data_IF_852206820100
#
_entry.id   IF_852206820100
#
_cell.length_a   1.000
_cell.length_b   1.000
_cell.length_c   1.000
_cell.angle_alpha   90.00
_cell.angle_beta   90.00
_cell.angle_gamma   90.00
#
_symmetry.space_group_name_H-M   'P 1'
#
loop_
_entity.id
_entity.type
_entity.pdbx_description
1 polymer ?
#
# COMPACT_ATOMS: atom_id res chain seq x y z
N UNK A 1 -14.82 -6.03 17.43
CA UNK A 1 -15.36 -5.02 15.77
C UNK A 1 -15.16 -3.48 16.98
N UNK A 2 -14.85 -3.06 15.64
CA UNK A 2 -15.17 -1.72 16.21
C UNK A 2 -16.65 -1.28 15.96
N UNK A 3 -17.22 -1.06 16.43
CA UNK A 3 -18.66 0.07 16.31
C UNK A 3 -18.54 1.32 15.67
N UNK A 4 -17.62 1.65 15.42
CA UNK A 4 -17.35 3.04 14.55
C UNK A 4 -17.78 2.50 12.96
N UNK A 5 -18.31 3.52 12.64
CA UNK A 5 -18.94 3.17 11.10
C UNK A 5 -17.27 3.28 10.41
N UNK A 6 -17.54 2.67 9.01
CA UNK A 6 -16.49 3.10 7.87
C UNK A 6 -16.06 4.93 7.85
N UNK A 7 -15.17 4.83 6.77
CA UNK A 7 -14.72 6.23 6.40
C UNK A 7 -15.80 6.78 6.07
N UNK A 8 -16.66 6.55 5.52
CA UNK A 8 -17.82 6.95 4.83
C UNK A 8 -19.36 7.22 5.48
N UNK A 9 -18.82 6.64 6.99
CA UNK A 9 -19.94 6.99 8.07
C UNK A 9 -21.12 5.69 7.59
N UNK A 10 -20.78 4.71 6.87
CA UNK A 10 -21.61 3.66 6.47
C UNK A 10 -20.93 2.23 7.91
N UNK A 11 -22.60 1.51 8.37
CA UNK A 11 -21.93 0.30 9.25
C UNK A 11 -22.13 -0.55 8.39
N UNK A 12 -21.31 -1.82 8.43
CA UNK A 12 -20.69 -2.79 8.42
C UNK A 12 -22.15 -3.67 8.79
N UNK A 13 -23.17 -4.05 8.07
CA UNK A 13 -24.64 -5.11 8.18
C UNK A 13 -23.99 -6.44 7.97
N UNK A 14 -23.83 -7.70 8.99
CA UNK A 14 -23.75 -8.84 8.45
C UNK A 14 -24.68 -9.97 8.96
N UNK A 15 -24.85 -10.68 7.06
CA UNK A 15 -25.68 -11.95 7.10
C UNK A 15 -24.76 -12.85 7.05
N UNK A 16 -25.17 -13.78 7.37
CA UNK A 16 -24.56 -15.75 7.39
C UNK A 16 -25.52 -16.37 7.31
N UNK A 17 -25.31 -17.25 6.22
CA UNK A 17 -25.93 -18.88 6.32
C UNK A 17 -25.60 -19.61 6.50
N UNK A 18 -25.62 -21.47 6.76
CA UNK A 18 -24.86 -22.32 6.45
C UNK A 18 -24.99 -22.78 4.76
N UNK A 19 -26.34 -22.59 4.13
CA UNK A 19 -26.13 -22.76 2.67
C UNK A 19 -26.31 -21.13 1.83
N UNK A 20 -25.88 -21.02 0.63
CA UNK A 20 -26.18 -19.87 -0.23
C UNK A 20 -27.25 -19.23 -0.59
N UNK A 21 -27.97 -19.95 -0.77
CA UNK A 21 -29.93 -19.69 -0.78
C UNK A 21 -30.45 -19.09 0.76
N UNK A 22 -30.09 -19.19 1.65
CA UNK A 22 -30.26 -19.00 2.68
C UNK A 22 -30.38 -17.83 3.18
N UNK A 23 -29.06 -16.87 2.48
CA UNK A 23 -29.07 -15.77 2.34
C UNK A 23 -29.52 -14.68 1.92
N UNK A 24 -30.92 -15.21 0.46
CA UNK A 24 -31.54 -14.78 0.21
C UNK A 24 -32.96 -14.53 1.46
N UNK A 25 -32.93 -15.59 2.23
CA UNK A 25 -34.19 -15.64 2.97
C UNK A 25 -33.74 -15.03 4.21
N UNK A 26 -32.78 -14.56 4.79
CA UNK A 26 -32.25 -13.69 5.76
C UNK A 26 -32.80 -12.48 5.49
N UNK A 27 -32.40 -11.87 4.41
CA UNK A 27 -32.10 -10.47 3.59
C UNK A 27 -33.87 -10.48 3.50
N UNK A 28 -34.71 -11.62 2.82
CA UNK A 28 -36.26 -10.92 2.78
C UNK A 28 -36.65 -10.80 4.35
N UNK A 29 -36.09 -11.73 5.26
CA UNK A 29 -36.92 -11.34 6.65
C UNK A 29 -36.43 -10.37 7.27
N UNK A 30 -34.81 -9.58 6.75
CA UNK A 30 -34.85 -8.43 7.82
C UNK A 30 -35.86 -6.90 6.95
N UNK A 31 -35.42 -7.05 5.65
CA UNK A 31 -36.62 -6.21 4.79
C UNK A 31 -38.01 -6.25 5.88
N UNK A 32 -38.56 -7.26 5.98
CA UNK A 32 -39.94 -7.29 6.31
C UNK A 32 -39.57 -6.20 7.88
N UNK A 33 -38.44 -6.93 8.61
CA UNK A 33 -38.37 -6.16 10.29
C UNK A 33 -38.18 -4.14 9.78
N UNK A 34 -37.42 -4.14 8.73
CA UNK A 34 -37.17 -2.64 8.65
C UNK A 34 -38.18 -1.76 8.37
N UNK A 35 -39.24 -2.35 8.22
CA UNK A 35 -40.69 -1.77 8.40
C UNK A 35 -40.81 -0.86 10.33
N UNK A 36 -40.01 -1.19 10.86
CA UNK A 36 -40.00 -0.56 12.43
C UNK A 36 -39.18 0.54 12.47
N UNK A 37 -39.73 1.33 13.92
CA UNK A 37 -38.46 2.16 14.14
C UNK A 37 -37.46 1.57 14.52
N UNK A 38 -36.48 1.75 13.86
CA UNK A 38 -34.92 1.26 13.62
C UNK A 38 -34.13 2.14 13.29
N UNK A 39 -33.16 1.78 13.32
CA UNK A 39 -31.85 2.22 12.52
C UNK A 39 -30.61 1.02 12.32
N UNK A 40 -29.92 1.56 11.42
CA UNK A 40 -28.94 1.02 10.42
C UNK A 40 -27.57 -0.21 11.81
N UNK A 41 -27.20 0.64 12.69
CA UNK A 41 -26.48 0.21 13.73
C UNK A 41 -27.01 -0.94 14.82
N UNK A 42 -28.62 -0.47 15.03
CA UNK A 42 -29.42 -1.54 15.78
C UNK A 42 -29.05 -2.87 15.24
N UNK A 43 -29.46 -2.74 13.79
CA UNK A 43 -29.56 -3.95 12.82
C UNK A 43 -28.51 -4.35 12.97
N UNK A 44 -27.74 -4.14 13.07
CA UNK A 44 -26.10 -4.38 13.00
C UNK A 44 -25.86 -5.57 13.79
N UNK A 45 -25.92 -4.52 15.19
CA UNK A 45 -25.72 -5.01 16.40
C UNK A 45 -26.45 -6.30 16.70
N UNK A 46 -27.76 -6.21 16.45
CA UNK A 46 -28.70 -7.57 16.91
C UNK A 46 -27.91 -8.52 16.02
N UNK A 47 -27.99 -8.59 14.74
CA UNK A 47 -27.64 -9.59 13.99
C UNK A 47 -26.01 -10.25 14.66
N UNK A 48 -25.09 -9.29 14.61
CA UNK A 48 -23.87 -9.58 15.26
C UNK A 48 -23.71 -10.57 17.16
N UNK A 49 -25.43 -9.70 17.73
CA UNK A 49 -25.59 -10.47 18.54
C UNK A 49 -25.81 -11.59 18.56
N UNK A 50 -26.97 -11.37 17.97
CA UNK A 50 -27.76 -12.55 17.95
C UNK A 50 -27.55 -14.02 17.04
N UNK A 51 -27.16 -14.34 15.85
CA UNK A 51 -26.41 -15.10 15.02
C UNK A 51 -25.04 -15.45 14.88
N UNK A 52 -24.88 -16.40 15.31
CA UNK A 52 -23.70 -17.10 15.00
C UNK A 52 -23.35 -16.76 13.40
N UNK A 53 -21.82 -16.45 13.26
CA UNK A 53 -21.14 -16.23 11.72
C UNK A 53 -21.04 -17.69 11.32
N UNK A 54 -21.80 -17.86 10.16
CA UNK A 54 -21.30 -19.07 9.62
C UNK A 54 -20.54 -18.83 7.86
N UNK A 55 -20.46 -20.34 7.11
CA UNK A 55 -19.74 -20.47 6.12
C UNK A 55 -20.24 -18.88 5.15
N UNK A 56 -21.33 -18.99 4.32
CA UNK A 56 -22.04 -18.30 3.77
C UNK A 56 -21.99 -16.95 4.18
N UNK A 57 -21.29 -15.31 3.80
CA UNK A 57 -21.65 -14.65 4.58
C UNK A 57 -21.76 -13.37 3.11
N UNK A 58 -22.65 -12.40 3.31
CA UNK A 58 -22.77 -10.94 2.93
C UNK A 58 -22.57 -9.82 3.56
N UNK A 59 -21.82 -9.17 3.71
CA UNK A 59 -22.11 -7.30 4.24
C UNK A 59 -22.09 -6.53 3.60
N UNK A 60 -23.37 -6.00 3.98
CA UNK A 60 -24.06 -4.62 3.40
C UNK A 60 -23.64 -3.67 4.13
N UNK A 61 -23.01 -2.98 2.88
CA UNK A 61 -22.61 -1.25 4.32
C UNK A 61 -23.60 -0.02 4.12
N UNK A 62 -23.92 0.08 4.87
CA UNK A 62 -25.26 1.17 4.63
C UNK A 62 -25.11 2.21 5.72
N UNK A 63 -25.65 3.71 5.05
CA UNK A 63 -25.45 4.66 5.85
C UNK A 63 -26.88 4.84 6.25
N UNK A 64 -27.82 4.31 5.76
CA UNK A 64 -29.15 4.67 5.89
C UNK A 64 -30.04 3.32 5.99
N UNK A 65 -31.17 3.61 6.42
CA UNK A 65 -32.21 2.75 5.93
C UNK A 65 -32.13 2.53 4.58
N UNK A 66 -32.63 3.42 4.29
CA UNK A 66 -33.07 3.55 2.36
C UNK A 66 -31.45 2.26 2.02
N UNK A 67 -30.37 2.57 2.10
CA UNK A 67 -29.39 1.91 1.40
C UNK A 67 -29.41 0.65 2.40
N UNK A 68 -29.69 0.18 3.52
CA UNK A 68 -30.25 -1.13 3.99
C UNK A 68 -30.50 -2.02 3.02
N UNK A 69 -32.14 -1.22 2.97
CA UNK A 69 -32.87 -2.09 1.90
C UNK A 69 -32.66 -2.01 0.57
N UNK A 70 -31.97 -1.28 0.52
CA UNK A 70 -31.36 -1.58 -1.61
C UNK A 70 -30.73 -2.73 -1.64
N UNK A 71 -29.44 -2.58 -0.58
CA UNK A 71 -28.42 -3.94 -0.29
C UNK A 71 -29.08 -5.45 -0.06
N UNK A 72 -29.97 -5.15 0.63
CA UNK A 72 -30.87 -6.39 0.94
C UNK A 72 -31.56 -6.96 0.16
N UNK A 73 -32.50 -6.21 -0.43
CA UNK A 73 -33.19 -6.42 -2.30
C UNK A 73 -32.15 -7.34 -3.05
N UNK A 74 -31.10 -6.39 -3.11
CA UNK A 74 -30.24 -6.70 -4.33
C UNK A 74 -29.84 -8.49 -3.92
N UNK A 75 -29.57 -8.92 -2.50
CA UNK A 75 -28.91 -9.94 -2.15
C UNK A 75 -30.17 -11.14 -2.11
N UNK A 76 -31.65 -10.36 -1.48
CA UNK A 76 -32.39 -11.52 -1.82
C UNK A 76 -32.67 -11.57 -3.73
N UNK A 77 -32.39 -10.79 -4.03
CA UNK A 77 -32.65 -11.01 -5.36
C UNK A 77 -31.58 -11.90 -6.49
N UNK A 78 -30.35 -11.62 -5.53
CA UNK A 78 -28.92 -12.62 -6.19
C UNK A 78 -28.84 -11.77 -7.05
N UNK A 79 -28.67 -10.47 -7.12
CA UNK A 79 -28.49 -9.43 -7.69
C UNK A 79 -26.64 -8.78 -7.33
N UNK A 80 -26.02 -8.52 -8.26
CA UNK A 80 -24.56 -7.50 -7.68
C UNK A 80 -25.23 -6.03 -7.47
N UNK A 81 -24.39 -5.73 -6.49
CA UNK A 81 -24.62 -4.07 -5.64
C UNK A 81 -23.59 -4.22 -5.20
N UNK A 82 -23.42 -2.42 -5.28
CA UNK A 82 -21.95 -1.63 -5.05
C UNK A 82 -21.43 -1.89 -3.53
N UNK A 83 -22.84 -1.58 -2.39
CA UNK A 83 -22.68 -1.75 -0.99
C UNK A 83 -22.64 -3.37 -0.52
N UNK A 84 -22.72 -4.42 -1.26
CA UNK A 84 -22.77 -5.82 -0.98
C UNK A 84 -21.61 -6.24 -1.55
N UNK A 85 -20.86 -7.18 -0.65
CA UNK A 85 -19.73 -8.09 -0.73
C UNK A 85 -20.22 -9.27 -0.03
N UNK A 86 -20.00 -10.38 -1.26
CA UNK A 86 -20.45 -12.04 -0.52
C UNK A 86 -19.19 -12.59 -0.67
N UNK A 87 -19.12 -13.65 0.21
CA UNK A 87 -17.93 -14.44 0.43
C UNK A 87 -18.65 -16.17 0.95
N UNK A 88 -17.76 -17.29 0.71
CA UNK A 88 -17.86 -18.06 0.82
C UNK A 88 -16.80 -19.10 1.30
N UNK A 89 -15.85 -18.66 1.50
CA UNK A 89 -14.48 -18.91 1.16
C UNK A 89 -14.39 -19.13 2.09
N UNK A 90 -13.22 -20.39 2.63
CA UNK A 90 -12.94 -21.15 3.73
C UNK A 90 -11.50 -21.36 3.42
N UNK A 91 -10.73 -20.63 2.61
CA UNK A 91 -9.59 -20.20 2.84
C UNK A 91 -8.91 -19.84 3.86
N UNK A 92 -7.69 -20.95 4.44
CA UNK A 92 -6.76 -20.88 5.75
C UNK A 92 -5.37 -20.38 5.56
N UNK A 93 -5.24 -19.09 3.95
CA UNK A 93 -4.33 -19.15 3.83
C UNK A 93 -3.66 -18.05 4.29
N UNK A 94 -2.03 -17.91 4.33
CA UNK A 94 -1.39 -16.43 5.21
C UNK A 94 -2.09 -15.13 4.43
N UNK A 95 -2.53 -14.39 5.37
CA UNK A 95 -2.76 -13.11 4.47
C UNK A 95 -1.19 -12.56 4.28
N UNK A 96 -1.45 -12.19 2.95
CA UNK A 96 0.13 -11.21 2.51
C UNK A 96 -0.32 -9.45 2.61
N UNK A 97 0.31 -8.93 3.37
CA UNK A 97 0.86 -7.45 3.10
C UNK A 97 1.89 -7.30 2.14
N UNK A 98 0.81 -6.26 0.73
CA UNK A 98 2.28 -5.70 -0.31
C UNK A 98 2.60 -4.28 0.03
N UNK A 99 3.21 -4.09 0.35
CA UNK A 99 4.01 -2.27 0.58
C UNK A 99 4.29 -2.08 -1.45
N UNK A 100 3.18 -1.00 -1.41
CA UNK A 100 4.06 -0.59 -2.85
C UNK A 100 5.06 0.66 -2.65
N UNK A 101 6.30 1.01 -3.86
CA UNK A 101 7.19 1.71 -3.59
C UNK A 101 6.61 2.72 -3.91
N UNK A 102 7.82 4.09 -4.86
CA UNK A 102 7.65 5.09 -5.30
C UNK A 102 6.58 5.10 -6.38
N UNK A 103 5.74 6.27 -6.90
CA UNK A 103 5.39 6.83 -7.85
C UNK A 103 3.62 6.81 -7.79
N UNK A 104 3.35 6.61 -7.24
CA UNK A 104 1.42 7.03 -6.80
C UNK A 104 1.14 8.17 -5.71
N UNK A 105 2.51 8.55 -4.55
CA UNK A 105 2.27 9.32 -4.14
C UNK A 105 1.60 10.46 -4.49
N UNK A 106 0.99 11.17 -3.48
CA UNK A 106 0.35 12.55 -3.28
C UNK A 106 -0.21 13.55 -2.36
N UNK A 107 0.52 14.52 -2.23
CA UNK A 107 0.34 15.07 -1.14
C UNK A 107 -1.05 15.02 -0.70
N UNK A 108 -1.27 15.10 0.88
CA UNK A 108 -2.55 14.86 1.47
C UNK A 108 -3.32 13.54 1.67
N UNK A 109 -2.39 12.59 1.11
CA UNK A 109 -2.72 10.79 0.86
C UNK A 109 -3.36 10.42 2.16
N UNK A 110 -2.68 10.77 3.50
CA UNK A 110 -2.60 10.49 4.61
C UNK A 110 -3.84 11.27 5.65
N UNK A 111 -4.37 12.67 4.93
CA UNK A 111 -5.21 13.49 5.78
C UNK A 111 -6.55 12.87 6.44
N UNK A 112 -7.52 12.49 5.53
CA UNK A 112 -8.37 11.52 5.56
C UNK A 112 -8.37 10.71 7.23
N UNK A 113 -7.23 10.06 6.90
CA UNK A 113 -7.10 8.84 8.05
C UNK A 113 -6.38 8.91 9.08
N UNK A 114 -5.72 10.52 8.84
CA UNK A 114 -5.40 11.09 10.01
C UNK A 114 -6.29 11.62 11.19
N UNK A 115 -7.33 12.46 10.31
CA UNK A 115 -8.08 13.14 11.16
C UNK A 115 -9.01 11.79 11.37
N UNK A 116 -9.39 10.53 10.93
CA UNK A 116 -10.90 9.88 10.98
C UNK A 116 -10.13 8.69 12.02
N UNK A 117 -8.94 8.50 11.85
CA UNK A 117 -8.62 6.71 12.56
C UNK A 117 -7.58 7.24 13.77
N UNK A 118 -7.95 6.90 15.23
CA UNK A 118 -7.18 7.56 16.07
C UNK A 118 -5.35 6.34 16.32
N UNK A 119 -5.95 5.30 15.04
CA UNK A 119 -4.55 4.20 15.25
C UNK A 119 -4.37 4.88 14.08
N UNK A 120 -4.57 5.13 13.40
CA UNK A 120 -3.24 5.85 12.22
C UNK A 120 -2.90 6.76 12.76
N UNK A 121 -3.22 7.67 13.39
CA UNK A 121 -3.33 9.01 14.13
C UNK A 121 -2.01 9.33 15.23
N UNK A 122 -2.20 7.95 15.84
CA UNK A 122 -1.26 7.65 17.00
C UNK A 122 0.28 7.20 16.23
N UNK A 123 0.00 6.18 15.48
CA UNK A 123 1.39 5.54 14.75
C UNK A 123 2.27 6.64 13.91
N UNK A 124 1.46 7.13 13.25
CA UNK A 124 1.81 8.36 12.49
C UNK A 124 2.78 9.84 13.47
N UNK A 125 2.16 10.07 14.46
CA UNK A 125 2.71 10.55 15.60
C UNK A 125 4.15 9.85 16.04
N UNK A 126 4.21 8.77 16.14
CA UNK A 126 5.34 7.91 16.92
C UNK A 126 6.39 8.26 15.60
N UNK A 127 5.64 7.83 14.48
CA UNK A 127 6.91 7.85 12.94
C UNK A 127 7.61 9.55 13.36
N UNK A 128 6.64 10.55 13.21
CA UNK A 128 7.16 11.82 13.14
C UNK A 128 7.83 11.90 14.60
N UNK A 129 7.58 11.54 15.46
CA UNK A 129 8.81 11.88 16.65
C UNK A 129 10.34 11.27 16.28
N UNK A 130 9.70 9.93 15.80
CA UNK A 130 11.09 9.30 15.09
C UNK A 130 11.93 9.92 14.51
N UNK A 131 11.43 10.45 13.36
CA UNK A 131 12.20 11.48 12.28
C UNK A 131 12.70 13.02 12.60
N UNK A 132 11.78 13.14 13.67
CA UNK A 132 12.68 14.33 14.52
C UNK A 132 13.38 14.10 15.76
N UNK A 133 13.21 12.92 16.07
CA UNK A 133 14.73 12.47 17.00
C UNK A 133 16.07 12.04 16.39
N UNK A 134 15.81 11.40 15.03
CA UNK A 134 16.91 11.47 13.87
C UNK A 134 17.48 13.00 13.45
N UNK A 135 16.72 14.30 13.89
CA UNK A 135 17.15 15.88 13.24
C UNK A 135 16.77 15.98 11.76
N UNK A 136 15.79 15.29 11.72
CA UNK A 136 15.09 15.56 10.24
C UNK A 136 13.71 16.47 10.38
N UNK A 137 13.23 16.79 8.92
CA UNK A 137 12.24 16.93 8.60
C UNK A 137 10.95 16.51 8.48
N UNK A 138 9.82 16.67 9.39
CA UNK A 138 8.83 15.62 9.30
C UNK A 138 7.72 15.25 8.15
N UNK A 139 7.13 14.18 8.01
CA UNK A 139 6.60 13.73 6.92
C UNK A 139 5.26 14.04 7.22
N UNK A 140 4.61 14.53 8.34
CA UNK A 140 3.32 15.68 8.55
C UNK A 140 3.02 16.21 7.16
N UNK A 141 3.73 17.23 7.40
CA UNK A 141 2.93 18.09 6.36
C UNK A 141 2.93 17.89 5.27
N UNK A 142 3.52 16.83 4.07
CA UNK A 142 3.19 16.41 3.27
C UNK A 142 1.90 15.13 2.92
N UNK A 143 1.86 14.60 4.25
CA UNK A 143 0.78 13.97 4.18
C UNK A 143 -0.33 13.97 4.51
N UNK A 144 -0.63 15.59 5.39
CA UNK A 144 -1.81 15.68 5.32
C UNK A 144 -1.83 17.47 5.05
N UNK A 145 -1.10 17.83 4.39
CA UNK A 145 -1.24 19.28 3.27
C UNK A 145 -2.69 19.65 3.07
N UNK A 146 -3.63 20.57 3.07
CA UNK A 146 -4.62 21.03 2.78
C UNK A 146 -4.65 21.87 1.58
N UNK A 147 -3.44 22.17 0.83
CA UNK A 147 -2.96 22.40 -0.77
C UNK A 147 -1.87 21.69 -1.42
N UNK A 148 -1.96 21.35 -2.45
CA UNK A 148 -1.05 20.51 -3.01
C UNK A 148 -0.02 21.17 -3.29
N UNK A 149 0.43 22.61 -3.15
CA UNK A 149 1.30 23.37 -3.22
C UNK A 149 2.21 23.47 -2.27
N UNK A 150 3.69 22.73 -2.50
CA UNK A 150 4.72 22.85 -1.91
C UNK A 150 5.58 22.27 -2.49
N UNK A 151 7.00 23.03 -2.42
CA UNK A 151 8.26 21.87 -2.67
C UNK A 151 8.70 21.02 -1.58
N UNK A 152 8.66 20.31 -1.98
CA UNK A 152 8.96 18.96 -0.62
C UNK A 152 9.83 18.34 -1.33
N UNK A 153 10.84 18.09 0.08
CA UNK A 153 12.07 17.17 -0.07
C UNK A 153 11.59 15.79 -0.14
N UNK A 154 12.84 14.62 -0.17
CA UNK A 154 12.54 13.21 -0.57
C UNK A 154 12.12 13.07 0.21
N UNK A 155 12.97 13.60 1.56
CA UNK A 155 12.89 12.95 3.24
C UNK A 155 11.28 13.09 3.78
N UNK A 156 10.44 14.09 3.27
CA UNK A 156 8.82 14.36 3.19
C UNK A 156 8.64 13.42 2.22
N UNK A 157 8.44 13.58 1.25
CA UNK A 157 7.90 12.32 0.61
C UNK A 157 8.36 11.31 0.99
N UNK A 158 9.23 10.53 0.68
CA UNK A 158 9.35 9.10 1.06
C UNK A 158 8.87 8.69 2.39
N UNK A 159 9.80 9.79 3.68
CA UNK A 159 8.87 9.29 4.41
C UNK A 159 7.41 9.40 4.98
N UNK A 160 6.81 10.48 4.13
CA UNK A 160 4.72 10.51 3.94
C UNK A 160 4.41 9.12 3.46
N UNK A 161 5.32 8.58 2.24
CA UNK A 161 5.47 7.27 2.01
C UNK A 161 5.18 5.86 3.03
N UNK A 162 6.55 5.75 3.57
CA UNK A 162 6.27 5.07 4.75
C UNK A 162 5.53 5.32 5.36
N UNK A 163 5.11 6.51 6.50
CA UNK A 163 4.27 6.82 7.19
C UNK A 163 2.81 6.19 7.02
N UNK A 164 2.31 6.68 5.71
CA UNK A 164 1.11 6.26 5.40
C UNK A 164 1.18 4.44 4.92
N UNK A 165 1.91 4.27 4.60
CA UNK A 165 1.86 2.39 4.50
C UNK A 165 1.71 1.84 5.66
N UNK A 166 2.48 2.26 6.57
CA UNK A 166 2.60 1.38 7.83
C UNK A 166 1.19 2.38 9.01
N UNK A 167 0.73 2.81 8.47
CA UNK A 167 -0.68 3.59 8.72
C UNK A 167 -1.66 2.84 8.84
N UNK A 168 -2.08 2.03 7.54
CA UNK A 168 -2.66 1.82 6.64
C UNK A 168 -2.89 0.10 7.21
N UNK A 169 -1.25 -0.46 7.20
CA UNK A 169 -1.26 -1.57 7.90
C UNK A 169 -1.51 -1.54 9.78
N UNK A 170 -1.21 -0.51 10.03
CA UNK A 170 -2.01 -1.09 11.68
C UNK A 170 -3.25 -0.87 12.15
N UNK A 171 -3.77 0.17 10.58
CA UNK A 171 -5.53 0.31 10.65
C UNK A 171 -5.98 -1.56 10.40
N UNK A 172 -5.00 -2.18 9.62
CA UNK A 172 -5.88 -3.56 9.71
C UNK A 172 -5.48 -4.42 10.34
N UNK A 173 -4.38 -4.47 11.13
CA UNK A 173 -4.22 -5.07 11.95
C UNK A 173 -5.12 -4.81 13.17
N UNK A 174 -5.50 -3.65 13.47
CA UNK A 174 -6.59 -3.29 14.71
C UNK A 174 -7.61 -3.98 14.55
N UNK A 175 -8.10 -3.78 13.22
CA UNK A 175 -9.60 -5.12 12.85
C UNK A 175 -8.95 -6.48 13.18
N UNK A 176 -7.87 -6.94 13.23
CA UNK A 176 -7.46 -8.42 13.64
C UNK A 176 -7.10 -8.86 12.16
N UNK A 177 -7.31 -8.46 11.62
CA UNK A 177 -6.15 -8.54 10.00
C UNK A 177 -4.54 -8.87 10.31
N UNK A 178 -4.02 -9.85 10.03
CA UNK A 178 -2.32 -9.91 10.45
C UNK A 178 -2.06 -10.14 9.40
N UNK A 179 -0.79 -9.73 8.90
CA UNK A 179 0.27 -10.49 7.48
C UNK A 179 0.90 -12.15 8.86
N UNK A 180 0.91 -12.94 7.42
CA UNK A 180 1.83 -14.16 7.74
C UNK A 180 3.06 -13.60 6.99
N UNK A 181 2.74 -13.21 5.80
CA UNK A 181 4.28 -12.26 5.05
C UNK A 181 3.73 -11.28 5.20
N UNK A 182 4.95 -10.06 4.45
CA UNK A 182 5.09 -9.10 3.79
C UNK A 182 5.72 -9.07 2.25
N UNK A 183 5.55 -8.35 1.86
CA UNK A 183 6.23 -7.85 0.60
C UNK A 183 6.35 -6.63 0.20
N UNK A 184 7.56 -6.24 0.10
CA UNK A 184 7.65 -4.55 -0.39
C UNK A 184 8.54 -4.17 -1.62
N UNK A 185 8.07 -3.45 -2.48
CA UNK A 185 8.50 -2.87 -3.71
C UNK A 185 9.34 -1.77 -3.20
N UNK A 186 11.17 -1.87 -3.56
CA UNK A 186 11.69 -0.89 -3.70
C UNK A 186 11.55 0.02 -2.09
N UNK A 187 11.44 1.21 -1.47
CA UNK A 187 11.10 1.92 -0.91
C UNK A 187 10.39 1.14 0.30
N UNK A 188 8.80 0.48 -0.31
CA UNK A 188 8.06 -0.14 0.49
C UNK A 188 8.65 -1.45 1.44
N UNK A 189 9.47 -1.59 0.71
CA UNK A 189 10.12 -2.79 1.74
C UNK A 189 10.59 -2.43 3.55
N UNK A 190 11.05 -0.98 3.35
CA UNK A 190 11.17 -0.64 4.75
C UNK A 190 9.75 -0.71 5.19
N UNK A 191 8.95 -0.48 4.89
CA UNK A 191 7.10 -0.37 5.62
C UNK A 191 7.11 -2.19 5.66
N UNK A 192 7.60 -3.13 4.72
CA UNK A 192 7.17 -4.14 4.63
C UNK A 192 8.16 -5.07 5.83
N UNK A 193 9.26 -4.49 6.08
CA UNK A 193 10.50 -5.14 7.18
C UNK A 193 9.97 -4.71 8.58
N UNK A 194 9.36 -3.62 8.62
CA UNK A 194 9.17 -2.78 9.94
C UNK A 194 7.42 -3.44 10.15
N UNK A 195 6.58 -3.57 9.63
CA UNK A 195 5.35 -4.21 9.81
C UNK A 195 5.37 -5.84 10.12
N UNK A 196 6.75 -6.68 9.70
CA UNK A 196 6.93 -7.95 10.08
C UNK A 196 7.88 -8.12 11.11
N UNK A 197 7.75 -6.84 11.97
CA UNK A 197 8.53 -7.21 13.28
C UNK A 197 9.91 -7.48 12.90
N UNK A 198 10.93 -7.03 11.76
CA UNK A 198 12.24 -8.03 11.48
C UNK A 198 12.77 -6.48 11.48
N UNK A 199 12.37 -4.98 11.72
CA UNK A 199 13.73 -4.07 12.21
C UNK A 199 12.55 -3.12 13.06
N UNK A 200 13.50 -2.58 13.50
CA UNK A 200 12.93 -1.69 15.03
C UNK A 200 12.34 0.08 13.88
N UNK A 201 11.50 1.01 14.59
CA UNK A 201 11.10 1.73 13.76
C UNK A 201 11.87 2.78 13.67
N UNK A 202 13.25 3.05 14.67
CA UNK A 202 14.11 4.14 14.32
C UNK A 202 15.17 3.55 13.41
N UNK A 203 15.30 1.97 13.13
CA UNK A 203 15.88 1.81 12.21
C UNK A 203 15.70 2.00 10.81
N UNK A 204 14.25 1.79 10.54
CA UNK A 204 13.53 2.15 9.56
C UNK A 204 13.00 3.98 9.02
N UNK A 205 13.06 4.45 10.04
CA UNK A 205 13.21 5.86 9.60
C UNK A 205 14.62 6.26 9.41
N UNK A 206 15.78 5.62 9.60
CA UNK A 206 17.05 5.65 9.50
C UNK A 206 17.09 5.83 8.31
N UNK A 207 16.95 3.90 7.54
CA UNK A 207 16.91 3.93 6.26
C UNK A 207 16.11 4.48 5.38
N UNK A 208 14.77 5.49 5.62
CA UNK A 208 13.99 6.04 4.61
C UNK A 208 14.99 7.71 4.45
N UNK A 209 15.56 7.78 5.25
CA UNK A 209 16.44 9.12 5.07
C UNK A 209 17.74 8.81 4.79
N UNK A 210 18.32 7.69 5.26
CA UNK A 210 19.57 7.62 4.21
C UNK A 210 19.29 7.42 2.90
N UNK A 211 17.94 6.85 2.05
CA UNK A 211 17.79 6.53 1.13
C UNK A 211 16.97 8.16 0.45
N UNK A 212 16.46 8.53 0.80
CA UNK A 212 16.01 10.18 0.29
C UNK A 212 17.36 11.09 0.47
N UNK A 213 18.66 11.25 1.40
CA UNK A 213 19.69 12.07 1.08
C UNK A 213 20.21 11.59 -0.13
N UNK A 214 20.95 10.04 -0.14
CA UNK A 214 21.17 9.63 -1.28
C UNK A 214 20.68 9.94 -2.07
N UNK A 215 19.32 10.20 -2.54
CA UNK A 215 18.91 10.40 -4.05
C UNK A 215 18.71 11.81 -4.36
N UNK A 216 18.66 12.66 -3.03
CA UNK A 216 19.01 13.95 -3.25
C UNK A 216 20.66 14.42 -3.77
N UNK A 217 21.04 13.58 -3.40
CA UNK A 217 22.64 13.94 -4.33
C UNK A 217 22.62 13.68 -5.88
N UNK A 218 21.90 13.16 -6.43
CA UNK A 218 22.09 12.81 -7.65
C UNK A 218 22.19 14.21 -8.28
N UNK A 219 22.76 14.08 -9.46
CA UNK A 219 22.98 15.15 -10.35
C UNK A 219 22.76 14.28 -11.71
N UNK A 220 21.40 15.19 -12.24
CA UNK A 220 21.35 14.87 -13.71
C UNK A 220 20.04 15.06 -13.45
N UNK A 221 19.18 14.97 -14.95
CA UNK A 221 17.98 15.04 -15.50
C UNK A 221 17.45 13.98 -16.10
N UNK A 222 16.79 12.57 -14.67
CA UNK A 222 16.41 11.34 -14.68
C UNK A 222 15.00 11.35 -14.78
N UNK A 223 14.19 10.22 -15.53
CA UNK A 223 12.80 9.75 -15.44
C UNK A 223 12.73 8.63 -15.81
N UNK A 224 11.62 7.87 -15.26
CA UNK A 224 11.36 6.49 -15.09
C UNK A 224 9.64 6.61 -16.07
N UNK A 225 9.79 5.27 -16.84
CA UNK A 225 8.39 5.22 -17.31
C UNK A 225 7.69 3.46 -16.98
N UNK A 226 6.65 3.53 -17.04
CA UNK A 226 6.05 2.16 -17.16
C UNK A 226 6.00 1.77 -18.24
N UNK A 227 5.90 0.79 -18.91
CA UNK A 227 5.77 0.12 -20.17
C UNK A 227 4.76 -1.39 -19.60
N UNK A 228 4.00 -1.66 -20.54
CA UNK A 228 3.16 -2.76 -20.39
C UNK A 228 3.20 -3.56 -21.27
N UNK A 229 5.04 -3.85 -21.12
CA UNK A 229 5.61 -5.14 -22.00
C UNK A 229 6.12 -6.20 -20.98
N UNK A 230 7.00 -7.24 -21.95
CA UNK A 230 7.81 -8.34 -21.08
C UNK A 230 9.30 -7.56 -21.18
N UNK A 231 10.13 -7.80 -20.35
CA UNK A 231 11.36 -7.02 -19.62
C UNK A 231 12.68 -7.81 -21.51
N UNK A 232 12.21 -8.94 -21.89
CA UNK A 232 12.55 -8.70 -23.36
C UNK A 232 12.77 -7.61 -24.66
N UNK A 233 11.26 -7.36 -24.50
CA UNK A 233 10.74 -6.61 -25.47
C UNK A 233 11.15 -5.26 -24.88
N UNK A 234 11.25 -5.16 -23.30
CA UNK A 234 12.00 -3.87 -22.89
C UNK A 234 13.45 -3.50 -23.53
N UNK A 235 14.29 -4.47 -23.06
CA UNK A 235 15.52 -4.22 -23.43
C UNK A 235 15.82 -4.05 -25.17
N UNK A 236 14.88 -4.95 -26.59
CA UNK A 236 15.22 -4.46 -27.15
C UNK A 236 14.51 -3.54 -27.82
N UNK A 237 13.55 -2.58 -27.40
CA UNK A 237 13.23 -1.46 -27.21
C UNK A 237 14.25 -0.16 -26.83
N UNK A 238 14.52 -0.54 -25.60
CA UNK A 238 15.98 -0.06 -25.47
C UNK A 238 16.95 0.44 -26.39
N UNK A 239 17.21 -0.79 -26.57
CA UNK A 239 18.58 -0.52 -27.79
C UNK A 239 17.92 0.15 -29.35
N UNK A 240 16.83 0.13 -28.93
CA UNK A 240 16.33 1.18 -30.35
C UNK A 240 16.05 3.03 -30.62
N UNK A 241 16.59 3.35 -28.80
CA UNK A 241 16.67 4.38 -28.49
C UNK A 241 17.61 4.84 -27.97
N UNK A 242 18.16 6.27 -28.64
CA UNK A 242 19.56 6.78 -28.49
C UNK A 242 19.34 7.12 -26.99
N UNK A 243 20.82 7.36 -25.62
CA UNK A 243 20.98 7.64 -24.70
C UNK A 243 20.97 6.23 -23.64
N UNK A 244 21.02 6.94 -22.76
CA UNK A 244 21.27 5.81 -21.28
C UNK A 244 19.85 5.90 -20.97
N UNK A 245 19.48 4.08 -20.74
CA UNK A 245 18.17 3.76 -20.48
C UNK A 245 18.49 2.78 -20.01
N UNK A 246 18.03 1.87 -18.89
CA UNK A 246 17.73 0.72 -17.93
C UNK A 246 16.71 -0.14 -17.32
N UNK A 247 16.43 -1.26 -17.52
CA UNK A 247 15.12 -1.78 -17.10
C UNK A 247 15.56 -1.72 -15.23
N UNK A 248 14.75 -0.68 -14.58
CA UNK A 248 14.56 -0.95 -13.29
C UNK A 248 13.69 -1.95 -12.30
N UNK A 249 12.36 -2.01 -12.78
CA UNK A 249 11.83 -3.35 -12.10
C UNK A 249 10.67 -3.83 -13.34
N UNK A 250 10.56 -5.56 -12.77
CA UNK A 250 9.92 -5.99 -13.22
C UNK A 250 8.06 -6.40 -12.30
N UNK A 251 7.33 -5.57 -12.72
CA UNK A 251 6.10 -5.86 -11.97
C UNK A 251 5.28 -6.98 -11.88
N UNK A 252 5.46 -7.32 -13.56
CA UNK A 252 4.89 -8.43 -13.58
C UNK A 252 4.85 -9.44 -15.15
N UNK A 253 4.62 -10.32 -15.35
CA UNK A 253 4.97 -10.93 -17.23
C UNK A 253 4.87 -9.60 -18.03
N UNK A 254 4.08 -8.79 -18.02
CA UNK A 254 3.67 -7.84 -18.93
C UNK A 254 3.75 -6.51 -18.42
N UNK A 255 4.78 -6.66 -17.53
CA UNK A 255 4.42 -4.93 -16.99
C UNK A 255 6.14 -4.60 -16.49
N UNK A 256 7.07 -3.57 -17.11
CA UNK A 256 8.20 -3.40 -16.47
C UNK A 256 7.75 -1.88 -16.14
N UNK A 257 9.66 -1.37 -15.54
CA UNK A 257 9.64 0.12 -15.15
C UNK A 257 10.97 0.71 -15.81
N UNK A 258 11.22 1.43 -17.16
CA UNK A 258 12.46 1.59 -17.33
C UNK A 258 12.80 3.07 -16.86
N UNK A 259 14.48 3.77 -16.46
CA UNK A 259 14.58 4.38 -16.29
C UNK A 259 15.83 4.98 -17.07
N UNK A 260 16.11 6.34 -16.87
CA UNK A 260 17.46 6.57 -17.84
C UNK A 260 17.35 8.38 -17.92
N UNK A 261 17.97 9.11 -18.60
CA UNK A 261 17.90 10.60 -19.16
C UNK A 261 16.47 10.80 -19.52
N UNK A 262 16.35 12.06 -19.10
CA UNK A 262 14.76 12.80 -19.66
C UNK A 262 14.64 12.55 -21.28
N UNK A 263 15.49 13.06 -22.02
CA UNK A 263 15.34 12.86 -23.14
C UNK A 263 15.11 11.44 -23.75
N UNK A 264 15.92 10.72 -23.27
CA UNK A 264 15.54 9.03 -23.66
C UNK A 264 14.51 8.13 -23.53
N UNK A 265 13.88 8.53 -22.33
CA UNK A 265 12.77 8.03 -21.62
C UNK A 265 11.64 8.47 -22.06
N UNK A 266 11.71 10.48 -22.24
CA UNK A 266 10.52 10.64 -23.29
C UNK A 266 10.96 10.25 -24.94
N UNK A 267 11.49 9.87 -25.42
CA UNK A 267 11.88 9.38 -27.01
C UNK A 267 11.11 7.82 -26.66
N UNK A 268 11.55 6.95 -25.83
CA UNK A 268 11.29 5.27 -25.63
C UNK A 268 9.57 5.09 -25.12
N UNK A 269 9.03 6.41 -24.59
CA UNK A 269 7.74 6.78 -24.07
C UNK A 269 6.82 6.86 -25.50
N UNK A 270 7.89 7.78 -26.77
CA UNK A 270 6.78 7.94 -27.81
C UNK A 270 6.96 7.00 -28.46
N UNK A 271 7.84 6.04 -28.76
CA UNK A 271 8.33 4.68 -29.61
C UNK A 271 7.42 3.94 -29.32
N UNK A 272 7.16 3.55 -28.07
CA UNK A 272 6.18 2.62 -27.48
C UNK A 272 4.50 3.10 -28.04
N UNK A 273 4.52 4.29 -27.64
CA UNK A 273 3.09 4.94 -28.06
C UNK A 273 2.65 4.79 -29.18
N UNK A 274 3.59 5.05 -30.52
CA UNK A 274 3.48 4.94 -31.91
C UNK A 274 3.05 3.54 -32.38
N UNK A 275 3.50 2.63 -31.55
CA UNK A 275 3.83 1.29 -31.28
C UNK A 275 2.46 0.50 -31.26
N UNK A 276 1.24 1.44 -30.46
CA UNK A 276 0.30 1.24 -29.44
C UNK A 276 0.43 0.43 -28.40
N UNK A 277 1.68 0.74 -27.34
CA UNK A 277 1.90 -0.21 -26.15
C UNK A 277 1.29 1.42 -25.26
N UNK A 278 1.00 0.39 -24.31
CA UNK A 278 0.82 0.93 -23.15
C UNK A 278 2.27 1.90 -22.45
N UNK A 279 2.76 2.92 -22.09
CA UNK A 279 3.65 3.48 -21.61
C UNK A 279 3.35 5.05 -21.07
N UNK A 280 3.65 5.06 -19.96
CA UNK A 280 3.42 6.47 -19.21
C UNK A 280 4.76 6.60 -18.07
N UNK A 281 4.69 7.83 -18.32
CA UNK A 281 6.12 8.10 -17.21
C UNK A 281 5.45 8.50 -15.98
N UNK A 282 6.77 8.57 -14.91
CA UNK A 282 5.94 7.96 -13.44
C UNK A 282 6.51 9.72 -13.03
N UNK A 283 5.83 10.44 -11.70
CA UNK A 283 6.18 10.93 -10.51
C UNK A 283 7.91 11.05 -10.01
N UNK A 284 8.56 10.04 -10.69
CA UNK A 284 10.06 10.03 -10.31
C UNK A 284 10.78 10.87 -11.02
N UNK A 285 11.81 11.65 -10.65
CA UNK A 285 13.10 12.28 -10.98
C UNK A 285 14.83 11.86 -10.89
N UNK A 286 14.30 10.82 -10.10
CA UNK A 286 15.86 9.60 -10.41
C UNK A 286 15.29 8.30 -10.73
N UNK A 287 16.61 7.76 -11.64
CA UNK A 287 16.89 6.58 -12.01
C UNK A 287 16.99 5.23 -11.06
N UNK A 288 15.64 4.99 -10.00
CA UNK A 288 16.30 3.78 -8.79
C UNK A 288 16.48 2.32 -9.69
N UNK A 289 17.10 1.78 -8.76
CA UNK A 289 17.23 0.18 -9.45
C UNK A 289 18.65 0.24 -10.85
N UNK A 290 19.11 1.18 -10.64
CA UNK A 290 20.23 1.38 -12.37
C UNK A 290 21.71 1.09 -11.48
N UNK A 291 22.53 1.22 -12.68
CA UNK A 291 23.63 1.60 -12.53
C UNK A 291 23.99 3.05 -12.06
N UNK A 292 23.09 4.04 -12.36
CA UNK A 292 23.63 5.36 -11.60
C UNK A 292 23.74 5.68 -10.48
N UNK A 293 22.90 4.46 -9.72
CA UNK A 293 23.05 4.76 -7.91
C UNK A 293 24.44 3.79 -7.79
N UNK A 294 25.48 3.65 -8.38
CA UNK A 294 26.74 2.29 -8.15
C UNK A 294 27.21 3.97 -7.52
N UNK A 295 27.71 4.67 -8.13
CA UNK A 295 28.29 5.96 -7.28
C UNK A 295 28.13 6.47 -6.07
N UNK A 296 26.47 5.98 -5.55
CA UNK A 296 26.13 6.63 -4.37
C UNK A 296 26.62 5.55 -3.37
N UNK A 297 27.21 4.58 -3.83
CA UNK A 297 27.37 3.21 -2.58
C UNK A 297 28.24 3.43 -1.03
N UNK A 298 28.74 4.29 -1.12
CA UNK A 298 29.66 4.66 -0.06
C UNK A 298 28.92 5.79 0.68
N UNK A 299 28.48 7.06 0.17
CA UNK A 299 27.52 7.67 0.56
C UNK A 299 26.16 7.40 1.30
N UNK A 300 25.57 6.23 0.47
CA UNK A 300 24.19 5.48 1.24
C UNK A 300 24.66 4.56 2.14
N UNK A 301 25.96 3.87 2.18
CA UNK A 301 26.38 2.98 3.03
C UNK A 301 26.98 3.66 4.41
N UNK A 302 27.37 4.94 4.66
CA UNK A 302 28.05 5.48 5.73
C UNK A 302 26.53 6.60 6.32
N UNK A 303 25.12 6.30 5.79
CA UNK A 303 24.30 7.24 6.08
C UNK A 303 23.51 5.73 6.63
N UNK A 304 23.05 4.51 6.40
CA UNK A 304 22.73 3.80 6.75
C UNK A 304 23.08 3.61 8.56
N UNK A 305 21.78 3.20 9.21
CA UNK A 305 22.11 2.65 10.21
C UNK A 305 22.73 1.06 10.57
N UNK A 306 23.49 0.92 11.68
CA UNK A 306 24.05 -0.42 11.99
C UNK A 306 23.48 -0.97 12.63
N UNK A 307 23.11 -2.12 11.58
CA UNK A 307 22.37 -2.96 12.40
C UNK A 307 21.98 -4.26 11.51
N UNK A 308 20.87 -4.81 11.65
CA UNK A 308 20.77 -6.56 11.17
C UNK A 308 19.19 -6.80 11.66
N UNK A 309 18.31 -7.32 10.10
CA UNK A 309 17.25 -7.59 10.62
C UNK A 309 17.31 -8.76 11.63
N UNK A 310 15.92 -8.53 12.76
CA UNK A 310 15.69 -9.78 14.00
C UNK A 310 15.10 -10.13 13.57
N UNK A 311 14.53 -11.47 14.52
CA UNK A 311 13.85 -12.54 14.26
C UNK A 311 12.53 -12.15 14.70
N UNK A 312 11.48 -12.63 13.57
CA UNK A 312 10.01 -12.53 14.14
C UNK A 312 8.97 -13.60 13.32
N UNK A 313 7.93 -13.74 13.83
CA UNK A 313 6.87 -15.18 12.97
C UNK A 313 6.64 -14.67 11.41
N UNK A 314 6.54 -13.51 11.52
CA UNK A 314 6.30 -13.19 9.82
C UNK A 314 6.84 -12.98 9.16
N UNK A 315 7.11 -13.40 7.98
CA UNK A 315 8.21 -13.35 6.38
C UNK A 315 7.98 -12.33 5.67
N UNK A 316 9.19 -11.66 5.79
CA UNK A 316 9.60 -10.66 4.83
C UNK A 316 9.97 -11.57 3.72
N UNK A 317 9.41 -11.53 2.62
CA UNK A 317 10.26 -11.19 1.50
C UNK A 317 10.77 -10.19 0.74
N UNK A 318 11.91 -9.91 -0.05
CA UNK A 318 12.71 -9.14 -0.51
C UNK A 318 12.76 -9.33 -1.75
N UNK A 319 12.34 -8.31 -2.25
CA UNK A 319 12.02 -8.08 -3.86
C UNK A 319 13.10 -8.05 -4.62
N UNK A 320 14.47 -7.48 -3.72
CA UNK A 320 15.68 -7.56 -4.51
C UNK A 320 16.08 -9.33 -4.59
N UNK A 321 16.01 -9.99 -4.01
CA UNK A 321 16.20 -11.54 -3.16
C UNK A 321 15.35 -12.42 -3.68
N UNK A 322 13.83 -12.47 -4.46
CA UNK A 322 12.98 -13.07 -4.55
C UNK A 322 12.68 -13.68 -3.19
N UNK A 323 13.21 -14.09 -2.11
CA UNK A 323 13.50 -15.01 -0.83
C UNK A 323 13.31 -13.85 0.21
N UNK A 324 12.59 -14.78 1.60
CA UNK A 324 12.68 -14.84 2.80
C UNK A 324 14.11 -14.30 2.99
N UNK A 325 14.09 -13.04 3.79
CA UNK A 325 15.37 -12.14 4.22
C UNK A 325 15.73 -13.33 5.73
N UNK A 326 16.53 -13.38 5.77
CA UNK A 326 17.16 -14.51 6.67
C UNK A 326 17.64 -13.27 7.95
N UNK A 327 17.56 -13.78 9.67
CA UNK A 327 17.96 -13.20 10.28
C UNK A 327 18.70 -13.17 10.42
N UNK A 328 19.75 -11.46 11.20
CA UNK A 328 20.83 -11.40 11.23
C UNK A 328 21.32 -10.81 10.02
N UNK A 329 20.28 -10.57 8.53
CA UNK A 329 21.27 -9.83 7.23
C UNK A 329 21.30 -8.86 7.83
N UNK A 330 22.76 -8.26 7.40
CA UNK A 330 23.01 -6.92 7.73
C UNK A 330 22.55 -5.74 6.85
N UNK A 331 21.94 -4.68 7.63
CA UNK A 331 21.51 -3.07 6.76
C UNK A 331 21.93 -2.73 6.02
N UNK A 332 23.77 -2.58 5.58
CA UNK A 332 24.36 -2.00 4.81
C UNK A 332 24.39 -2.93 3.37
N UNK A 333 24.98 -3.87 3.65
CA UNK A 333 24.73 -4.70 2.46
C UNK A 333 23.16 -4.42 1.42
N UNK A 334 22.17 -4.80 2.53
CA UNK A 334 20.67 -5.29 2.31
C UNK A 334 20.43 -4.00 1.26
N UNK A 335 20.31 -3.12 2.03
CA UNK A 335 19.64 -1.99 1.65
C UNK A 335 20.44 -1.21 0.45
N UNK A 336 21.36 -1.29 0.11
CA UNK A 336 22.16 -0.99 -1.15
C UNK A 336 21.75 -1.62 -2.47
N UNK A 337 21.46 -3.03 -1.99
CA UNK A 337 21.12 -4.20 -2.98
C UNK A 337 19.59 -3.83 -3.46
N UNK A 338 18.64 -3.26 -2.52
CA UNK A 338 17.52 -3.34 -2.42
C UNK A 338 17.45 -1.87 -3.30
#
# INVERSE_FOLDING_TARGET
MPTNGFPDGRVPVVLSAHAEELLATDADAILRYLGRDTDVSAVAATLLRTRRLRRHRAVVRAASIAELIEGLQALSAGNEHPMVATSSDTSTGKTVFVFPGQGNQWPSMGADAYDRSPVYRALVDECVAAFAAAGHGSPLPYLTAHTGAGDWSQVEIQGAQFVHAVGLAHIWQSCGVTPGITVGHSLGEVAAAYVAGRMTLTDAVAVVIARAKAVDRLQGDYRMAALGISVGEAEHLIATVEGWLEVSAVNSRSSVVVSGQRDAVTALVATASDRGLFARELGVNYPGHTTALEALHDDLSALLPKGQFGDAPVQFIGSATGQAVPTGTDYAHYWYRN
#
